data_IF_593970773080
#
_entry.id   IF_593970773080
#
_cell.length_a   1.000
_cell.length_b   1.000
_cell.length_c   1.000
_cell.angle_alpha   90.00
_cell.angle_beta   90.00
_cell.angle_gamma   90.00
#
_symmetry.space_group_name_H-M   'P 1'
#
loop_
_entity.id
_entity.type
_entity.pdbx_description
1 polymer ?
#
# COMPACT_ATOMS: atom_id res chain seq x y z
N UNK A 1 -12.44 8.74 -41.32
CA UNK A 1 -12.94 8.91 -39.47
C UNK A 1 -11.91 7.33 -39.51
N UNK A 2 -10.76 7.88 -38.71
CA UNK A 2 -10.12 6.63 -38.02
C UNK A 2 -9.49 7.40 -37.31
N UNK A 3 -10.20 7.29 -35.81
CA UNK A 3 -9.42 7.46 -33.97
C UNK A 3 -9.52 5.89 -33.71
N UNK A 4 -8.34 5.19 -34.03
CA UNK A 4 -8.08 3.99 -32.98
C UNK A 4 -6.63 4.11 -32.54
N UNK A 5 -6.51 4.77 -31.02
CA UNK A 5 -5.19 4.61 -30.50
C UNK A 5 -5.48 5.45 -29.21
N UNK A 6 -6.54 5.16 -28.18
CA UNK A 6 -5.89 5.41 -26.83
C UNK A 6 -5.76 4.17 -25.98
N UNK A 7 -4.41 3.91 -25.74
CA UNK A 7 -4.01 2.91 -25.49
C UNK A 7 -3.91 3.23 -24.14
N UNK A 8 -4.50 2.80 -22.92
CA UNK A 8 -4.27 2.44 -21.60
C UNK A 8 -2.99 2.73 -21.37
N UNK A 9 -2.79 4.38 -20.74
CA UNK A 9 -2.00 4.51 -20.03
C UNK A 9 -2.05 4.28 -18.46
N UNK A 10 -2.30 2.73 -18.50
CA UNK A 10 -2.11 2.31 -16.54
C UNK A 10 -0.88 2.33 -16.49
N UNK A 11 -0.42 3.57 -15.98
CA UNK A 11 0.87 4.07 -15.06
C UNK A 11 0.12 2.75 -13.72
N UNK A 12 1.14 1.82 -14.13
CA UNK A 12 1.67 0.60 -13.12
C UNK A 12 2.58 1.32 -11.84
N UNK A 13 1.89 2.62 -10.72
CA UNK A 13 2.36 3.08 -9.95
C UNK A 13 2.52 2.24 -8.72
N UNK A 14 3.68 0.89 -8.92
CA UNK A 14 4.03 0.09 -7.90
C UNK A 14 3.71 1.29 -6.60
N UNK A 15 3.78 1.27 -5.99
CA UNK A 15 4.19 1.44 -4.48
C UNK A 15 5.71 0.86 -4.16
N UNK A 16 6.65 1.80 -4.18
CA UNK A 16 7.66 1.30 -3.87
C UNK A 16 7.61 0.88 -2.50
N UNK A 17 7.50 0.04 -1.93
CA UNK A 17 7.25 0.32 -0.15
C UNK A 17 9.01 0.19 0.32
N UNK A 18 9.99 0.83 -0.19
CA UNK A 18 10.93 1.41 -0.08
C UNK A 18 11.47 2.12 -0.73
N UNK A 19 11.04 3.70 -0.82
CA UNK A 19 11.57 4.72 -1.14
C UNK A 19 13.18 4.94 -0.57
N UNK A 20 13.99 5.31 -1.55
CA UNK A 20 15.46 5.34 -0.91
C UNK A 20 15.35 6.32 0.21
N UNK A 21 14.66 7.68 0.00
CA UNK A 21 14.46 8.44 1.12
C UNK A 21 14.51 7.88 2.31
N UNK A 22 13.64 6.57 2.91
CA UNK A 22 13.53 6.56 4.12
C UNK A 22 14.18 5.59 4.40
N UNK A 23 15.06 5.32 3.47
CA UNK A 23 16.47 3.90 3.89
C UNK A 23 17.67 5.34 4.70
N UNK A 24 17.66 5.72 3.60
CA UNK A 24 18.73 7.11 4.03
C UNK A 24 18.09 7.68 5.41
N UNK A 25 17.23 8.09 5.79
CA UNK A 25 17.00 8.74 7.07
C UNK A 25 16.93 7.52 8.07
N UNK A 26 16.68 6.41 8.10
CA UNK A 26 16.98 5.34 8.89
C UNK A 26 18.49 5.37 9.16
N UNK A 27 19.30 5.22 8.22
CA UNK A 27 20.76 5.33 8.05
C UNK A 27 21.06 6.44 8.78
N UNK A 28 20.66 7.53 8.67
CA UNK A 28 21.17 9.15 9.34
C UNK A 28 20.55 9.16 10.54
N UNK A 29 19.75 8.34 11.10
CA UNK A 29 19.41 8.16 12.67
C UNK A 29 20.16 7.23 13.15
N UNK A 30 20.86 6.17 13.13
CA UNK A 30 22.40 5.20 13.55
C UNK A 30 23.43 5.77 13.65
N UNK A 31 24.06 6.44 12.40
CA UNK A 31 25.04 7.04 12.42
C UNK A 31 24.82 8.06 13.31
N UNK A 32 23.19 9.24 13.22
CA UNK A 32 23.78 9.83 14.62
C UNK A 32 24.00 9.26 16.26
N UNK A 33 23.24 8.22 16.11
CA UNK A 33 23.09 7.60 17.62
C UNK A 33 24.43 6.82 17.79
N UNK A 34 25.25 6.23 16.78
CA UNK A 34 26.83 5.82 17.11
C UNK A 34 27.60 6.88 17.30
N UNK A 35 27.67 8.00 16.48
CA UNK A 35 28.36 9.50 17.01
C UNK A 35 27.71 9.66 18.61
N UNK A 36 27.02 10.44 18.81
CA UNK A 36 26.23 10.28 20.35
C UNK A 36 26.78 9.31 21.60
N UNK A 37 26.84 8.53 20.76
CA UNK A 37 26.94 7.23 21.51
C UNK A 37 28.68 7.02 21.99
N UNK A 38 29.46 7.09 20.40
CA UNK A 38 30.91 7.25 20.96
C UNK A 38 31.56 8.15 21.75
N UNK A 39 30.59 9.37 22.22
CA UNK A 39 31.50 10.58 23.15
C UNK A 39 30.96 10.15 24.53
N UNK A 40 30.20 9.22 24.76
CA UNK A 40 29.91 8.49 26.01
C UNK A 40 30.48 7.49 26.58
N UNK A 41 31.69 7.07 25.68
CA UNK A 41 32.20 5.70 26.25
C UNK A 41 33.37 6.20 26.75
N UNK A 42 33.62 5.41 28.04
CA UNK A 42 34.59 5.81 29.25
C UNK A 42 36.36 5.71 27.88
N UNK A 43 36.93 6.72 28.59
CA UNK A 43 38.33 6.91 27.80
C UNK A 43 38.83 5.25 27.87
N UNK A 44 38.89 4.15 28.18
CA UNK A 44 39.74 3.17 27.72
C UNK A 44 39.52 2.52 26.33
N UNK A 45 37.88 2.82 25.35
CA UNK A 45 37.43 2.62 24.25
C UNK A 45 38.29 3.85 23.41
N UNK A 46 38.36 5.54 23.84
CA UNK A 46 39.16 5.94 23.26
C UNK A 46 40.92 6.28 22.77
N UNK A 47 41.55 5.09 23.71
CA UNK A 47 42.85 5.35 23.46
C UNK A 47 43.57 5.07 22.36
N UNK A 48 42.65 4.28 21.25
CA UNK A 48 43.40 3.83 20.29
C UNK A 48 42.64 5.31 19.25
N UNK A 49 43.09 6.25 20.19
CA UNK A 49 42.77 7.89 19.26
C UNK A 49 44.21 8.81 19.88
N UNK A 50 45.25 9.00 19.64
CA UNK A 50 46.66 10.01 19.74
C UNK A 50 45.98 10.89 21.51
N UNK A 51 46.37 10.19 22.43
CA UNK A 51 46.55 11.32 23.51
C UNK A 51 46.63 12.93 23.35
N UNK A 52 47.29 12.82 22.43
CA UNK A 52 47.74 14.41 22.61
C UNK A 52 46.68 15.56 22.34
N UNK A 53 45.42 14.93 21.58
CA UNK A 53 44.30 15.80 21.25
C UNK A 53 43.20 16.47 21.82
N UNK A 54 43.26 15.85 22.89
CA UNK A 54 41.67 15.72 24.15
C UNK A 54 41.83 16.84 25.18
N UNK A 55 40.64 17.68 25.08
CA UNK A 55 40.52 18.86 26.07
C UNK A 55 39.46 18.20 27.18
N UNK A 56 39.85 17.13 27.81
CA UNK A 56 39.11 16.01 28.72
C UNK A 56 38.37 16.81 29.71
N UNK A 57 38.34 18.24 29.49
CA UNK A 57 37.27 19.24 30.34
C UNK A 57 36.11 19.65 30.34
N UNK A 58 35.62 19.25 28.50
CA UNK A 58 34.40 20.08 28.05
C UNK A 58 33.57 19.21 27.32
N UNK A 59 33.84 18.23 27.68
CA UNK A 59 32.63 16.81 27.38
C UNK A 59 31.39 16.86 28.69
N UNK A 60 30.67 17.63 28.39
CA UNK A 60 29.25 17.82 29.20
C UNK A 60 28.69 16.26 28.96
N UNK A 61 28.76 15.43 29.99
CA UNK A 61 28.00 14.12 29.29
C UNK A 61 27.14 14.15 29.67
N UNK A 62 26.27 15.28 30.32
CA UNK A 62 24.55 15.90 30.47
C UNK A 62 24.16 16.09 28.84
N UNK A 63 24.62 16.74 28.60
CA UNK A 63 24.64 17.16 27.33
C UNK A 63 24.55 15.71 26.45
N UNK A 64 25.37 15.15 25.89
CA UNK A 64 25.65 14.29 25.13
C UNK A 64 24.58 12.90 25.48
N UNK A 65 24.08 12.57 27.10
CA UNK A 65 22.56 11.99 27.12
C UNK A 65 21.91 12.31 26.50
N UNK A 66 21.32 13.52 26.92
CA UNK A 66 20.24 14.43 26.05
C UNK A 66 20.27 14.29 24.68
N UNK A 67 21.44 14.26 24.12
CA UNK A 67 21.34 14.14 22.41
C UNK A 67 20.98 12.89 22.30
N UNK A 68 22.08 11.87 22.66
CA UNK A 68 21.55 10.64 22.68
C UNK A 68 19.74 10.19 22.52
N UNK A 69 19.53 10.66 23.93
CA UNK A 69 18.14 9.92 24.09
C UNK A 69 17.60 10.82 22.93
N UNK A 70 17.24 11.77 22.95
CA UNK A 70 16.61 12.53 21.41
C UNK A 70 16.37 11.70 20.25
N UNK A 71 17.82 11.27 20.15
CA UNK A 71 18.43 10.58 18.87
C UNK A 71 17.39 9.20 18.92
N UNK A 72 17.41 8.56 19.96
CA UNK A 72 16.85 7.39 19.95
C UNK A 72 15.52 6.95 20.19
N UNK A 73 14.78 8.36 20.91
CA UNK A 73 13.73 8.86 20.62
C UNK A 73 13.23 8.92 19.01
N UNK A 74 13.93 9.68 18.64
CA UNK A 74 13.18 9.96 17.04
C UNK A 74 13.39 8.88 15.93
N UNK A 75 14.29 7.90 16.64
CA UNK A 75 14.52 6.42 15.57
C UNK A 75 13.41 5.46 16.13
N UNK A 76 12.80 5.57 17.19
CA UNK A 76 12.31 4.76 17.94
C UNK A 76 10.16 5.61 16.90
N UNK A 77 10.05 6.89 16.81
CA UNK A 77 9.25 7.27 16.44
C UNK A 77 8.90 6.73 14.73
N UNK A 78 10.27 7.12 14.13
CA UNK A 78 10.37 6.34 12.74
C UNK A 78 10.15 5.26 12.36
N UNK A 79 10.27 4.21 13.75
CA UNK A 79 10.24 2.53 13.55
C UNK A 79 8.88 2.28 13.71
N UNK A 80 8.04 3.18 14.80
CA UNK A 80 6.75 2.86 15.21
C UNK A 80 5.90 3.99 13.70
N UNK A 81 6.43 4.91 13.03
CA UNK A 81 5.71 5.30 12.16
C UNK A 81 5.45 4.15 10.94
N UNK A 82 6.63 3.76 10.30
CA UNK A 82 7.15 2.38 9.74
C UNK A 82 6.10 0.79 9.76
N UNK A 83 6.10 0.81 11.38
CA UNK A 83 5.36 -0.06 11.83
C UNK A 83 3.73 0.00 11.46
N UNK A 84 3.36 0.88 11.78
CA UNK A 84 2.02 1.81 11.20
C UNK A 84 1.13 1.71 9.51
N UNK A 85 2.71 1.93 9.26
CA UNK A 85 2.14 1.78 7.67
C UNK A 85 2.42 0.30 7.36
N UNK A 86 2.96 -0.56 7.66
CA UNK A 86 3.05 -2.14 7.67
C UNK A 86 1.36 -2.60 7.98
N UNK A 87 1.17 -1.89 9.02
CA UNK A 87 -0.27 -2.24 9.05
C UNK A 87 -1.10 -2.57 8.90
N UNK A 88 -1.68 -1.17 7.85
CA UNK A 88 -2.17 -1.40 6.86
C UNK A 88 -1.77 -1.97 5.47
N UNK A 89 -1.26 -3.05 5.87
CA UNK A 89 -1.05 -3.35 4.64
C UNK A 89 -1.62 -3.45 3.21
N UNK A 90 -0.73 -2.77 2.32
CA UNK A 90 -1.61 -2.75 0.85
C UNK A 90 -2.23 -4.29 0.63
N UNK A 91 -1.44 -5.72 0.89
CA UNK A 91 -2.61 -6.79 1.14
C UNK A 91 -3.91 -6.96 1.72
N UNK A 92 -4.31 -6.56 3.02
CA UNK A 92 -5.08 -6.16 3.13
C UNK A 92 -6.35 -5.53 2.69
N UNK A 93 -6.00 -3.98 2.58
CA UNK A 93 -6.72 -3.26 1.30
C UNK A 93 -7.35 -3.85 -0.02
N UNK A 94 -6.25 -4.80 -0.17
CA UNK A 94 -6.40 -5.43 -1.87
C UNK A 94 -7.40 -6.85 -1.57
N UNK A 95 -7.21 -7.28 -0.11
CA UNK A 95 -8.01 -8.64 0.43
C UNK A 95 -10.15 -7.79 0.21
N UNK A 96 -10.08 -6.89 1.07
CA UNK A 96 -10.97 -6.14 0.74
C UNK A 96 -11.76 -5.75 -0.40
N UNK A 97 -11.03 -5.46 -1.38
CA UNK A 97 -11.34 -4.72 -2.36
C UNK A 97 -11.88 -5.91 -2.83
N UNK A 98 -10.94 -6.85 -2.80
CA UNK A 98 -11.32 -8.14 -3.73
C UNK A 98 -13.06 -8.62 -3.12
N UNK A 99 -13.09 -8.81 -2.05
CA UNK A 99 -14.18 -9.20 -1.53
C UNK A 99 -15.63 -8.62 -1.76
N UNK A 100 -15.24 -6.57 -1.85
CA UNK A 100 -16.49 -5.87 -2.32
C UNK A 100 -16.38 -6.75 -3.54
N UNK A 101 -15.58 -6.69 -4.86
CA UNK A 101 -15.89 -7.13 -6.06
C UNK A 101 -16.72 -8.56 -6.34
N UNK A 102 -15.99 -9.24 -5.55
CA UNK A 102 -16.76 -10.60 -5.38
C UNK A 102 -18.29 -10.88 -5.01
N UNK A 103 -18.58 -9.67 -3.85
CA UNK A 103 -19.69 -9.45 -3.70
C UNK A 103 -20.76 -9.06 -5.15
N UNK A 104 -20.59 -7.79 -5.53
CA UNK A 104 -20.53 -6.88 -6.37
C UNK A 104 -21.00 -8.31 -8.11
N UNK A 105 -20.08 -8.86 -8.04
CA UNK A 105 -20.16 -10.22 -9.18
C UNK A 105 -21.19 -11.28 -8.87
N UNK A 106 -21.40 -11.18 -8.01
CA UNK A 106 -22.98 -12.22 -7.43
C UNK A 106 -23.65 -11.74 -8.11
N UNK A 107 -23.84 -10.51 -7.26
CA UNK A 107 -25.07 -9.37 -7.65
C UNK A 107 -25.39 -9.38 -9.09
N UNK A 108 -24.89 -8.97 -9.93
CA UNK A 108 -24.62 -8.94 -10.89
C UNK A 108 -24.72 -9.83 -11.96
N UNK A 109 -24.58 -10.84 -11.51
CA UNK A 109 -24.67 -12.04 -12.38
C UNK A 109 -26.04 -12.98 -11.82
N UNK A 110 -26.76 -13.18 -10.48
CA UNK A 110 -27.96 -13.20 -10.10
C UNK A 110 -28.83 -11.76 -11.28
N UNK A 111 -28.51 -10.53 -11.68
CA UNK A 111 -29.34 -9.68 -11.94
C UNK A 111 -29.58 -10.11 -13.76
N UNK A 112 -28.31 -10.55 -14.44
CA UNK A 112 -28.17 -11.30 -15.20
C UNK A 112 -29.11 -12.54 -15.74
N UNK A 113 -28.83 -13.42 -14.74
CA UNK A 113 -30.01 -14.56 -14.90
C UNK A 113 -31.25 -14.30 -14.81
N UNK A 114 -31.50 -13.07 -14.03
CA UNK A 114 -33.13 -13.01 -14.24
C UNK A 114 -33.38 -11.94 -15.42
N UNK A 115 -32.91 -11.28 -16.01
CA UNK A 115 -33.24 -10.63 -17.19
C UNK A 115 -32.90 -11.71 -18.44
N UNK A 116 -32.23 -12.70 -18.56
CA UNK A 116 -31.97 -13.89 -19.51
C UNK A 116 -33.33 -14.80 -19.57
N UNK A 117 -33.63 -14.77 -18.05
CA UNK A 117 -35.52 -15.64 -17.90
C UNK A 117 -36.33 -14.91 -18.38
N UNK A 118 -36.26 -13.76 -18.26
CA UNK A 118 -37.53 -12.88 -18.80
C UNK A 118 -37.14 -13.03 -20.48
N UNK A 119 -36.30 -12.91 -21.34
CA UNK A 119 -36.13 -12.36 -22.44
C UNK A 119 -36.21 -13.85 -23.12
N UNK A 120 -36.11 -14.55 -22.37
CA UNK A 120 -36.61 -16.16 -22.72
C UNK A 120 -38.17 -16.36 -23.23
N UNK A 121 -38.31 -16.13 -21.96
CA UNK A 121 -40.16 -16.07 -21.94
C UNK A 121 -40.60 -15.45 -22.71
N UNK A 122 -40.41 -13.95 -22.87
CA UNK A 122 -40.90 -12.83 -24.27
C UNK A 122 -40.29 -13.65 -26.01
N UNK A 123 -39.32 -14.14 -25.64
CA UNK A 123 -39.13 -14.67 -26.74
C UNK A 123 -40.36 -16.06 -27.05
N UNK A 124 -40.62 -16.81 -26.30
CA UNK A 124 -41.39 -18.02 -26.41
C UNK A 124 -42.96 -17.54 -26.66
N UNK A 125 -43.65 -16.36 -25.77
CA UNK A 125 -44.71 -15.64 -25.97
C UNK A 125 -44.97 -15.03 -27.62
N UNK A 126 -44.05 -14.42 -27.83
CA UNK A 126 -44.05 -14.23 -28.94
C UNK A 126 -43.55 -15.04 -30.07
N UNK A 127 -42.93 -16.01 -30.35
CA UNK A 127 -43.29 -17.47 -30.78
C UNK A 127 -44.72 -17.92 -31.26
N UNK A 128 -44.99 -18.61 -29.85
CA UNK A 128 -46.25 -18.94 -30.01
C UNK A 128 -47.55 -17.97 -30.20
N UNK A 129 -47.51 -16.68 -29.85
CA UNK A 129 -48.66 -15.39 -30.73
C UNK A 129 -48.02 -16.05 -32.09
N UNK A 130 -46.98 -15.59 -32.90
CA UNK A 130 -46.75 -15.72 -34.13
C UNK A 130 -47.83 -16.83 -34.37
N UNK A 131 -47.43 -18.42 -34.34
CA UNK A 131 -47.64 -19.57 -34.78
C UNK A 131 -48.78 -19.83 -34.50
N UNK A 132 -49.66 -18.90 -33.44
CA UNK A 132 -51.56 -18.98 -33.52
C UNK A 132 -52.21 -18.31 -34.69
N UNK A 133 -51.17 -17.31 -35.01
CA UNK A 133 -51.61 -16.09 -36.16
C UNK A 133 -51.40 -16.97 -37.38
N UNK A 134 -50.56 -17.92 -37.36
CA UNK A 134 -50.31 -18.31 -38.76
C UNK A 134 -50.83 -19.34 -39.08
N UNK A 135 -51.79 -20.16 -37.98
CA UNK A 135 -52.58 -21.65 -37.49
C UNK A 135 -54.18 -20.78 -37.92
N UNK A 136 -54.24 -19.36 -37.38
CA UNK A 136 -55.42 -18.72 -38.11
C UNK A 136 -55.45 -18.12 -39.53
N UNK A 137 -54.50 -17.70 -39.91
CA UNK A 137 -54.75 -17.53 -41.39
C UNK A 137 -54.67 -18.90 -42.39
N UNK A 138 -54.09 -19.58 -41.69
CA UNK A 138 -54.12 -21.14 -43.10
C UNK A 138 -55.42 -21.94 -42.56
N UNK A 139 -56.79 -21.11 -41.96
CA UNK A 139 -57.93 -21.55 -41.64
C UNK A 139 -58.94 -20.62 -42.94
N UNK A 140 -58.55 -19.78 -42.85
CA UNK A 140 -58.98 -18.82 -44.15
C UNK A 140 -59.30 -18.69 -45.22
#
# INVERSE_FOLDING_TARGET
MADRHLVDQHQNTEPQMNSPASRDDMTAYVIALETALLLCLPARELQARDPAACPYHQIDVERHIRDFMEVAEKLQFHLIGLRREELFTRPEILRKEIENMEEELETKTKLIAKQERLIQGWRKELKDQLNKHIIELERV
#
